data_IF_886958072967
#
_entry.id   IF_886958072967
#
_cell.length_a   1.000
_cell.length_b   1.000
_cell.length_c   1.000
_cell.angle_alpha   90.00
_cell.angle_beta   90.00
_cell.angle_gamma   90.00
#
_symmetry.space_group_name_H-M   'P 1'
#
loop_
_entity.id
_entity.type
_entity.pdbx_description
1 polymer ?
#
# COMPACT_ATOMS: atom_id res chain seq x y z
N UNK A 1 -8.15 -15.93 1.94
CA UNK A 1 -9.01 -14.41 1.79
C UNK A 1 -9.27 -13.76 3.19
N UNK A 2 -9.41 -12.77 3.70
CA UNK A 2 -10.03 -11.67 4.65
C UNK A 2 -10.78 -10.80 4.03
N UNK A 3 -11.76 -10.49 5.42
CA UNK A 3 -12.18 -9.10 5.05
C UNK A 3 -11.40 -8.22 5.64
N UNK A 4 -11.44 -7.10 5.39
CA UNK A 4 -10.63 -5.85 5.80
C UNK A 4 -12.02 -4.66 6.25
N UNK A 5 -12.28 -4.62 7.43
CA UNK A 5 -13.11 -3.19 8.02
C UNK A 5 -11.69 -1.98 8.41
N UNK A 6 -11.71 -0.88 7.50
CA UNK A 6 -11.26 0.44 8.31
C UNK A 6 -12.30 1.28 8.80
N UNK A 7 -12.31 1.48 10.08
CA UNK A 7 -13.56 2.93 10.23
C UNK A 7 -12.53 3.79 11.13
N UNK A 8 -12.70 5.06 11.29
CA UNK A 8 -12.38 6.57 11.01
C UNK A 8 -13.16 7.39 12.00
N UNK A 9 -12.96 7.51 13.19
CA UNK A 9 -13.56 8.14 13.82
C UNK A 9 -13.01 10.01 13.68
N UNK A 10 -14.20 10.96 13.75
CA UNK A 10 -13.58 11.92 13.63
C UNK A 10 -15.09 13.10 14.35
N UNK A 11 -14.78 14.40 14.63
CA UNK A 11 -15.34 15.54 14.54
C UNK A 11 -16.25 15.32 13.39
N UNK A 12 -17.05 16.34 13.47
CA UNK A 12 -18.03 16.31 12.49
C UNK A 12 -17.73 16.67 11.16
N UNK A 13 -18.34 15.80 9.98
CA UNK A 13 -17.94 16.04 8.88
C UNK A 13 -19.07 16.69 8.11
N UNK A 14 -18.92 17.96 7.72
CA UNK A 14 -20.24 18.67 7.01
C UNK A 14 -20.71 17.50 6.04
N UNK A 15 -21.64 17.62 6.13
CA UNK A 15 -22.88 16.76 4.80
C UNK A 15 -22.22 16.97 3.38
N UNK A 16 -21.62 17.92 3.04
CA UNK A 16 -21.57 18.62 1.61
C UNK A 16 -20.18 17.38 1.57
N UNK A 17 -19.49 17.53 1.94
CA UNK A 17 -17.86 16.92 2.27
C UNK A 17 -17.96 15.16 2.49
N UNK A 18 -19.14 14.64 3.05
CA UNK A 18 -18.98 13.11 3.46
C UNK A 18 -18.38 12.49 1.91
N UNK A 19 -19.84 12.35 1.17
CA UNK A 19 -18.68 11.47 -0.73
C UNK A 19 -17.65 12.03 -0.74
N UNK A 20 -17.17 13.17 -0.52
CA UNK A 20 -15.63 13.44 -1.10
C UNK A 20 -14.93 12.71 -0.24
N UNK A 21 -15.08 12.83 0.92
CA UNK A 21 -14.39 12.10 1.76
C UNK A 21 -14.11 10.51 2.44
N UNK A 22 -15.02 9.91 1.88
CA UNK A 22 -14.90 8.24 1.93
C UNK A 22 -14.28 8.35 0.53
N UNK A 23 -14.63 8.90 -0.71
CA UNK A 23 -14.36 8.54 -1.79
C UNK A 23 -12.61 8.62 -1.90
N UNK A 24 -12.14 9.32 -1.12
CA UNK A 24 -10.67 10.41 -1.27
C UNK A 24 -9.94 8.96 -0.16
N UNK A 25 -10.50 8.68 0.97
CA UNK A 25 -10.42 7.91 2.03
C UNK A 25 -10.40 6.01 1.03
N UNK A 26 -11.13 5.78 0.44
CA UNK A 26 -11.17 4.76 -0.13
C UNK A 26 -9.68 4.55 -1.42
N UNK A 27 -9.95 5.78 -2.06
CA UNK A 27 -8.74 5.83 -3.40
C UNK A 27 -7.69 5.87 -2.63
N UNK A 28 -6.96 6.17 -1.90
CA UNK A 28 -5.79 6.65 -0.74
C UNK A 28 -5.31 4.60 0.61
N UNK A 29 -6.26 4.10 -0.11
CA UNK A 29 -6.24 3.04 0.59
C UNK A 29 -6.08 2.29 -0.76
N UNK A 30 -6.70 1.94 -1.75
CA UNK A 30 -6.75 1.38 -2.72
C UNK A 30 -5.23 1.58 -3.33
N UNK A 31 -4.48 2.59 -3.72
CA UNK A 31 -3.16 2.62 -3.67
C UNK A 31 -1.84 2.22 -2.70
N UNK A 32 -2.64 3.07 -1.75
CA UNK A 32 -1.32 2.42 -0.25
C UNK A 32 -1.08 0.81 -0.21
N UNK A 33 -2.46 -0.03 -0.58
CA UNK A 33 -2.87 -1.50 -0.82
C UNK A 33 -2.29 -1.95 -2.12
N UNK A 34 -2.15 -1.54 -3.12
CA UNK A 34 -2.40 -1.74 -3.92
C UNK A 34 -0.20 -1.60 -4.48
N UNK A 35 0.43 -0.45 -3.69
CA UNK A 35 1.84 -0.28 -3.71
C UNK A 35 2.53 -1.24 -2.99
N UNK A 36 1.86 -1.61 -1.83
CA UNK A 36 2.39 -2.71 -1.07
C UNK A 36 1.77 -4.67 -1.47
N UNK A 37 1.59 -4.19 -2.74
CA UNK A 37 1.53 -5.44 -3.32
C UNK A 37 -0.02 -6.66 -3.21
N UNK A 38 -0.55 -6.00 -2.20
CA UNK A 38 -2.15 -6.61 -1.92
C UNK A 38 -2.85 -6.50 -3.22
N UNK A 39 -4.02 -7.32 -3.04
CA UNK A 39 -4.94 -7.47 -3.93
C UNK A 39 -6.36 -7.52 -2.99
N UNK A 40 -7.55 -7.54 -3.63
CA UNK A 40 -8.53 -7.19 -2.73
C UNK A 40 -9.77 -7.25 -4.33
N UNK A 41 -10.47 -8.18 -4.19
CA UNK A 41 -11.88 -8.53 -4.86
C UNK A 41 -12.85 -7.53 -4.94
N UNK A 42 -13.06 -6.37 -4.12
CA UNK A 42 -14.35 -5.55 -3.95
C UNK A 42 -13.96 -4.53 -3.23
N UNK A 43 -13.85 -3.34 -3.13
CA UNK A 43 -13.85 -2.15 -1.79
C UNK A 43 -15.32 -1.41 -1.87
N UNK A 44 -16.15 -0.93 -1.04
CA UNK A 44 -17.17 -0.11 -0.97
C UNK A 44 -16.45 0.80 0.36
N UNK A 45 -17.14 1.95 0.30
CA UNK A 45 -16.69 2.74 0.95
C UNK A 45 -18.43 3.67 1.92
N UNK A 46 -18.36 4.23 2.93
CA UNK A 46 -19.48 5.08 3.44
C UNK A 46 -18.66 5.87 4.50
N UNK A 47 -19.42 6.75 4.66
CA UNK A 47 -19.93 7.93 5.59
C UNK A 47 -20.97 8.20 6.45
N UNK A 48 -20.54 8.67 7.53
CA UNK A 48 -21.68 9.70 8.07
C UNK A 48 -20.92 10.95 9.32
N UNK A 49 -21.31 11.67 9.61
CA UNK A 49 -21.57 12.84 10.28
C UNK A 49 -19.98 13.11 10.83
N UNK A 50 -19.54 11.87 11.69
CA UNK A 50 -18.61 11.61 12.48
C UNK A 50 -17.88 10.35 12.24
N UNK A 51 -17.97 9.39 11.10
CA UNK A 51 -17.16 8.49 11.00
C UNK A 51 -17.24 8.45 9.24
N UNK A 52 -15.77 7.82 8.66
CA UNK A 52 -15.39 7.21 7.75
C UNK A 52 -15.16 6.11 7.44
N UNK A 53 -15.54 5.20 6.41
CA UNK A 53 -15.47 3.68 6.79
C UNK A 53 -14.90 2.60 5.38
N UNK A 54 -13.76 1.74 5.19
CA UNK A 54 -13.90 1.63 4.00
C UNK A 54 -14.02 0.22 4.45
N UNK A 55 -14.88 -0.72 3.58
CA UNK A 55 -14.90 -2.35 3.60
C UNK A 55 -14.47 -2.87 2.14
N UNK A 56 -13.57 -3.66 2.89
CA UNK A 56 -13.09 -4.47 1.65
C UNK A 56 -12.73 -5.81 1.74
N UNK A 57 -13.28 -6.61 0.53
CA UNK A 57 -13.58 -8.08 0.50
C UNK A 57 -12.37 -8.88 -0.06
N UNK A 58 -12.27 -9.77 0.31
CA UNK A 58 -11.25 -10.63 -0.12
C UNK A 58 -10.03 -10.73 -0.47
N UNK A 59 -9.14 -9.47 1.01
CA UNK A 59 -8.11 -9.09 0.38
C UNK A 59 -6.64 -10.22 1.14
N UNK A 60 -5.91 -10.16 -0.15
CA UNK A 60 -4.88 -11.53 0.40
C UNK A 60 -3.95 -10.94 1.42
N UNK A 61 -3.79 -12.60 2.35
CA UNK A 61 -3.14 -12.31 3.56
C UNK A 61 -1.81 -11.96 3.57
N UNK A 62 -1.08 -11.70 2.82
CA UNK A 62 0.21 -11.58 2.25
C UNK A 62 0.47 -10.51 1.14
N UNK A 63 0.96 -9.43 0.84
CA UNK A 63 1.84 -9.59 -0.82
C UNK A 63 2.68 -10.44 -0.85
N UNK A 64 3.02 -10.39 -2.32
CA UNK A 64 4.14 -11.61 -3.20
C UNK A 64 5.37 -11.21 -2.75
N UNK A 65 6.02 -12.78 -2.68
CA UNK A 65 7.01 -12.60 -2.68
C UNK A 65 7.95 -11.68 -3.95
N UNK A 66 8.81 -10.98 -3.59
CA UNK A 66 9.55 -10.01 -4.42
C UNK A 66 10.73 -10.09 -4.70
N UNK A 67 11.28 -10.89 -6.18
CA UNK A 67 13.05 -11.36 -6.14
C UNK A 67 13.18 -9.85 -6.83
N UNK A 68 14.17 -9.56 -6.14
CA UNK A 68 15.10 -8.73 -7.28
C UNK A 68 16.45 -9.21 -7.66
N UNK A 69 16.81 -8.91 -8.57
CA UNK A 69 17.76 -9.40 -9.34
C UNK A 69 19.22 -8.39 -9.60
N UNK A 70 20.21 -7.96 -9.18
CA UNK A 70 21.05 -7.37 -9.54
C UNK A 70 22.17 -7.73 -10.10
N UNK A 71 22.45 -7.36 -11.07
CA UNK A 71 23.84 -7.92 -11.61
C UNK A 71 25.27 -6.99 -11.12
N UNK A 72 26.25 -7.94 -10.63
CA UNK A 72 27.33 -7.54 -9.92
C UNK A 72 28.19 -7.12 -11.08
N UNK A 73 29.03 -6.11 -11.22
CA UNK A 73 30.60 -5.60 -11.17
C UNK A 73 30.94 -7.61 -11.92
N UNK A 74 31.78 -7.62 -13.28
CA UNK A 74 32.17 -8.63 -14.01
C UNK A 74 33.85 -8.78 -13.23
N UNK A 75 34.18 -10.27 -13.60
CA UNK A 75 35.03 -10.43 -12.99
C UNK A 75 36.42 -9.60 -12.88
N UNK A 76 36.96 -8.82 -11.94
CA UNK A 76 38.18 -8.54 -12.10
C UNK A 76 37.86 -6.79 -12.24
N UNK A 77 36.70 -6.63 -11.47
CA UNK A 77 36.35 -5.00 -11.89
C UNK A 77 37.40 -4.58 -10.07
N UNK A 78 37.41 -3.15 -10.54
CA UNK A 78 38.46 -2.34 -9.23
C UNK A 78 37.32 -2.59 -8.23
N UNK A 79 38.18 -2.76 -7.03
CA UNK A 79 37.77 -2.55 -5.30
C UNK A 79 36.87 -1.72 -5.27
N UNK A 80 36.63 -0.18 -5.76
CA UNK A 80 36.06 0.35 -5.98
C UNK A 80 34.28 0.56 -6.08
N UNK A 81 34.54 -0.51 -7.24
CA UNK A 81 33.20 -1.07 -7.95
C UNK A 81 32.47 -2.02 -7.25
N UNK A 82 33.16 -3.00 -6.65
CA UNK A 82 32.71 -4.25 -5.74
C UNK A 82 31.99 -3.66 -4.64
N UNK A 83 32.74 -2.32 -4.04
CA UNK A 83 32.35 -1.89 -2.57
C UNK A 83 31.05 -1.23 -2.78
N UNK A 84 30.83 -0.16 -4.04
CA UNK A 84 29.93 0.32 -4.52
C UNK A 84 28.44 -0.55 -4.59
N UNK A 85 28.73 -1.83 -5.25
CA UNK A 85 27.92 -2.77 -5.24
C UNK A 85 27.21 -2.89 -4.26
N UNK A 86 28.42 -3.57 -2.94
CA UNK A 86 28.58 -4.08 -1.91
C UNK A 86 27.09 -3.33 -1.25
N UNK A 87 27.79 -1.87 -0.99
CA UNK A 87 27.08 -1.27 -0.43
C UNK A 87 25.38 -0.53 -1.03
N UNK A 88 25.47 -0.60 -2.27
CA UNK A 88 24.29 -0.38 -3.05
C UNK A 88 23.54 -1.91 -2.60
N UNK A 89 23.60 -3.13 -2.60
CA UNK A 89 23.23 -3.87 -2.03
C UNK A 89 22.46 -4.22 -0.67
N UNK A 90 22.78 -3.13 0.44
CA UNK A 90 22.91 -3.46 1.98
C UNK A 90 24.01 -4.08 2.60
N UNK A 91 24.92 -4.44 1.89
CA UNK A 91 25.78 -5.62 2.51
C UNK A 91 27.35 -4.69 2.71
#
# INVERSE_FOLDING_TARGET
>A
MADLILELFSEEIPARMQAKAESDLGTALEKALGEAGLNWSKLETASGPRRLTVFMDGLTERSADVKEERKGPKVGAPDKAVEGFLRGAGL
#
